data_IF_999722667131
#
_entry.id   IF_999722667131
#
_cell.length_a   1.000
_cell.length_b   1.000
_cell.length_c   1.000
_cell.angle_alpha   90.00
_cell.angle_beta   90.00
_cell.angle_gamma   90.00
#
_symmetry.space_group_name_H-M   'P 1'
#
loop_
_entity.id
_entity.type
_entity.pdbx_description
1 polymer ?
#
# COMPACT_ATOMS: atom_id res chain seq x y z
N UNK A 1 -1.66 -1.84 -10.33
CA UNK A 1 -2.63 -1.33 -9.56
C UNK A 1 -2.80 -0.32 -9.27
N UNK A 2 -4.04 0.23 -9.10
CA UNK A 2 -4.35 1.26 -8.74
C UNK A 2 -4.10 1.57 -7.11
N UNK A 3 -3.36 2.65 -6.37
CA UNK A 3 -3.35 3.06 -5.40
C UNK A 3 -3.36 4.91 -4.82
N UNK A 4 -4.38 5.08 -3.34
CA UNK A 4 -4.04 6.62 -3.50
C UNK A 4 -3.04 6.84 -2.38
N UNK A 5 -1.80 7.48 -2.89
CA UNK A 5 -0.76 7.86 -1.92
C UNK A 5 -1.50 9.11 -1.29
N UNK A 6 -0.76 9.12 0.50
CA UNK A 6 -1.00 10.61 0.63
C UNK A 6 0.01 11.52 0.65
N UNK A 7 1.23 11.54 0.12
CA UNK A 7 2.29 11.65 -0.01
C UNK A 7 3.10 11.44 -1.06
N UNK A 8 3.96 12.36 -1.81
CA UNK A 8 5.03 11.71 -2.91
C UNK A 8 5.33 10.78 -2.71
N UNK A 9 5.48 9.47 -3.67
CA UNK A 9 6.71 8.52 -3.76
C UNK A 9 7.14 8.12 -4.46
N UNK A 10 8.46 8.01 -4.15
CA UNK A 10 9.68 7.45 -5.15
C UNK A 10 10.18 5.80 -4.81
N UNK A 11 10.27 5.34 -5.69
CA UNK A 11 10.00 3.76 -5.83
C UNK A 11 11.53 3.52 -6.42
N UNK A 12 12.59 3.21 -5.95
CA UNK A 12 13.75 2.63 -6.98
C UNK A 12 13.14 0.36 -7.71
N UNK A 13 13.25 0.80 -8.65
CA UNK A 13 13.38 -0.59 -9.47
C UNK A 13 14.82 -1.38 -9.29
N UNK A 14 14.54 -2.36 -8.77
CA UNK A 14 16.56 -3.00 -9.42
C UNK A 14 16.63 -2.74 -10.73
N UNK A 15 17.97 -1.53 -10.45
CA UNK A 15 18.42 -1.18 -11.95
C UNK A 15 18.03 -0.44 -12.68
N UNK A 16 16.84 0.27 -12.52
CA UNK A 16 16.45 1.19 -13.32
C UNK A 16 16.37 2.78 -12.85
N UNK A 17 15.72 3.49 -13.67
CA UNK A 17 15.80 5.22 -13.08
C UNK A 17 15.01 4.73 -12.33
N UNK A 18 14.74 5.69 -10.69
CA UNK A 18 13.66 5.94 -9.45
C UNK A 18 12.30 6.15 -10.35
N UNK A 19 11.00 6.17 -9.79
CA UNK A 19 9.69 6.46 -10.14
C UNK A 19 9.35 7.40 -9.58
N UNK A 20 8.94 8.56 -9.86
CA UNK A 20 8.25 9.64 -9.04
C UNK A 20 6.67 9.11 -9.21
N UNK A 21 6.08 8.96 -8.01
CA UNK A 21 4.49 8.96 -7.84
C UNK A 21 4.29 10.32 -7.25
N UNK A 22 3.32 11.13 -8.01
CA UNK A 22 2.66 12.20 -7.12
C UNK A 22 1.39 11.75 -6.05
N UNK A 23 1.42 12.12 -5.42
CA UNK A 23 0.21 12.08 -3.86
C UNK A 23 -1.01 12.45 -4.76
N UNK A 24 -2.05 11.60 -4.67
CA UNK A 24 -3.33 10.87 -5.10
C UNK A 24 -3.29 9.89 -5.75
N UNK A 25 -4.06 9.22 -6.58
CA UNK A 25 -4.39 8.34 -7.11
C UNK A 25 -3.00 8.07 -8.71
N UNK A 26 -2.41 6.82 -8.40
CA UNK A 26 -1.14 6.59 -9.15
C UNK A 26 -1.59 5.00 -9.11
N UNK A 27 -1.25 4.95 -10.62
CA UNK A 27 -0.64 3.19 -10.94
C UNK A 27 0.27 3.30 -10.63
N UNK A 28 0.86 2.18 -9.98
CA UNK A 28 1.70 1.11 -9.81
C UNK A 28 2.06 -0.29 -9.52
N UNK A 29 3.07 -0.91 -9.55
CA UNK A 29 2.88 -2.31 -9.60
C UNK A 29 2.82 -2.83 -8.28
N UNK A 30 2.47 -4.05 -7.93
CA UNK A 30 2.57 -4.73 -6.81
C UNK A 30 3.47 -4.21 -5.56
N UNK A 31 5.03 -4.76 -6.38
CA UNK A 31 5.95 -4.73 -5.11
C UNK A 31 6.45 -2.45 -5.12
N UNK A 32 5.78 -1.83 -6.23
CA UNK A 32 5.85 -0.58 -5.33
C UNK A 32 4.73 0.06 -4.61
N UNK A 33 3.56 -0.57 -4.94
CA UNK A 33 2.43 -0.43 -3.37
C UNK A 33 2.95 -0.64 -2.33
N UNK A 34 3.23 -2.12 -2.34
CA UNK A 34 3.52 -2.72 -1.04
C UNK A 34 4.59 -2.10 -0.45
N UNK A 35 5.73 -1.25 -0.75
CA UNK A 35 6.54 -0.58 -0.26
C UNK A 35 5.65 0.71 -0.21
N UNK A 36 5.27 1.38 -0.87
CA UNK A 36 4.61 3.07 -0.28
C UNK A 36 3.84 2.43 0.77
N UNK A 37 3.22 1.14 1.05
CA UNK A 37 1.75 1.10 2.11
C UNK A 37 3.32 0.87 3.24
N UNK A 38 4.14 -0.16 3.13
CA UNK A 38 4.82 -0.03 4.35
C UNK A 38 5.75 1.10 5.12
N UNK A 39 5.85 2.07 3.61
CA UNK A 39 6.53 3.44 4.40
C UNK A 39 5.53 4.06 4.27
N UNK A 40 3.82 4.06 4.62
CA UNK A 40 3.26 4.68 5.32
C UNK A 40 2.84 6.06 3.97
N UNK A 41 2.90 6.03 2.91
CA UNK A 41 2.91 6.66 2.10
C UNK A 41 1.49 6.38 1.13
N UNK A 42 0.39 5.45 1.49
CA UNK A 42 -0.24 5.31 0.85
C UNK A 42 -1.72 5.75 2.11
N UNK A 43 -2.87 6.33 1.70
CA UNK A 43 -3.87 6.01 2.11
C UNK A 43 -4.52 4.97 2.34
N UNK A 44 -4.33 4.36 3.54
CA UNK A 44 -4.75 2.62 3.37
C UNK A 44 -6.09 2.88 3.55
N UNK A 45 -6.36 2.20 1.93
CA UNK A 45 -7.63 1.67 0.95
C UNK A 45 -8.07 0.67 2.15
N UNK A 46 -8.98 0.95 3.17
CA UNK A 46 -9.04 0.09 4.36
C UNK A 46 -9.74 -1.16 3.66
N UNK A 47 -8.56 -1.99 3.26
CA UNK A 47 -8.82 -3.66 3.92
C UNK A 47 -9.04 -3.30 5.39
N UNK A 48 -10.28 -3.03 5.44
CA UNK A 48 -10.83 -3.44 7.00
C UNK A 48 -10.19 -4.91 7.43
N UNK A 49 -9.29 -4.74 8.98
CA UNK A 49 -8.65 -6.41 9.09
C UNK A 49 -10.43 -6.71 8.97
N UNK A 50 -10.01 -8.11 8.63
CA UNK A 50 -11.38 -9.26 8.86
C UNK A 50 -11.18 -9.36 10.11
N UNK A 51 -12.45 -9.29 10.87
CA UNK A 51 -12.67 -9.53 12.12
C UNK A 51 -11.62 -10.91 12.46
N UNK A 52 -11.30 -11.49 13.53
CA UNK A 52 -10.77 -12.55 13.47
C UNK A 52 -11.77 -13.08 13.57
N UNK A 53 -11.95 -14.16 12.90
CA UNK A 53 -13.38 -15.46 12.68
C UNK A 53 -13.07 -16.18 14.31
N UNK A 54 -14.46 -15.94 15.22
CA UNK A 54 -14.44 -16.01 16.44
C UNK A 54 -13.86 -17.79 16.39
N UNK A 55 -13.25 -18.29 17.40
CA UNK A 55 -13.28 -19.53 17.89
C UNK A 55 -13.56 -19.35 19.55
N UNK A 56 -15.10 -19.49 19.79
CA UNK A 56 -15.35 -19.89 20.93
C UNK A 56 -15.08 -19.92 22.17
N UNK A 57 -15.54 -18.61 23.11
CA UNK A 57 -16.34 -19.30 24.33
C UNK A 57 -16.54 -20.64 24.57
N UNK A 58 -15.84 -21.66 25.18
CA UNK A 58 -16.66 -22.62 25.61
C UNK A 58 -15.77 -22.88 27.19
N UNK A 59 -16.50 -22.70 28.32
CA UNK A 59 -16.56 -22.60 29.97
C UNK A 59 -15.70 -24.07 30.31
#
# INVERSE_FOLDING_TARGET
>A
MKVTLTKPFRYWRHGYAPEDYPAGEAEMDEEAALCAEQCGCTAQSAKKPEPPKDKKTEE
#
